data_IF_494819669875
#
_entry.id   IF_494819669875
#
_cell.length_a   1.000
_cell.length_b   1.000
_cell.length_c   1.000
_cell.angle_alpha   90.00
_cell.angle_beta   90.00
_cell.angle_gamma   90.00
#
_symmetry.space_group_name_H-M   'P 1'
#
loop_
_entity.id
_entity.type
_entity.pdbx_description
1 polymer ?
#
# COMPACT_ATOMS: atom_id res chain seq x y z
N UNK A 1 0.10 40.93 5.74
CA UNK A 1 1.31 39.68 5.99
C UNK A 1 0.50 38.36 6.88
N UNK A 2 0.47 37.19 6.26
CA UNK A 2 0.20 36.12 6.69
C UNK A 2 1.58 35.85 7.34
N UNK A 3 1.82 34.94 7.62
CA UNK A 3 2.97 33.95 8.97
C UNK A 3 2.34 32.96 8.24
N UNK A 4 3.38 31.98 7.19
CA UNK A 4 3.11 30.84 7.19
C UNK A 4 3.05 29.95 8.00
N UNK A 5 1.95 28.98 8.76
CA UNK A 5 2.26 28.30 9.70
C UNK A 5 2.83 27.04 8.73
N UNK A 6 4.11 26.92 9.86
CA UNK A 6 4.93 25.83 9.57
C UNK A 6 3.58 24.44 9.41
N UNK A 7 3.14 24.05 8.76
CA UNK A 7 2.16 22.68 9.09
C UNK A 7 3.17 21.56 9.79
N UNK A 8 2.91 21.85 10.68
CA UNK A 8 3.90 19.91 11.42
C UNK A 8 3.13 18.93 11.06
N UNK A 9 3.29 18.34 9.91
CA UNK A 9 2.52 17.10 9.59
C UNK A 9 2.70 15.84 10.52
N UNK A 10 2.12 15.05 11.32
CA UNK A 10 2.31 14.14 12.21
C UNK A 10 3.08 13.34 10.74
N UNK A 11 4.55 13.35 11.61
CA UNK A 11 5.34 11.97 10.60
C UNK A 11 4.26 9.97 10.90
N UNK A 12 4.36 9.92 10.04
CA UNK A 12 3.51 8.28 10.28
C UNK A 12 4.43 7.55 9.40
N UNK A 13 3.97 6.48 9.93
CA UNK A 13 4.49 4.75 9.32
C UNK A 13 3.91 3.98 8.90
N UNK A 14 3.96 3.58 7.66
CA UNK A 14 3.24 3.65 6.47
C UNK A 14 3.72 2.02 6.02
N UNK A 15 2.72 0.85 5.89
CA UNK A 15 3.56 -0.18 4.91
C UNK A 15 2.75 0.01 3.79
N UNK A 16 3.07 -0.46 2.37
CA UNK A 16 2.52 -0.65 1.57
C UNK A 16 2.45 -2.24 1.11
N UNK A 17 1.70 -2.83 0.51
CA UNK A 17 1.58 -4.09 0.49
C UNK A 17 1.01 -4.30 -1.10
N UNK A 18 2.22 -5.05 -1.52
CA UNK A 18 1.78 -4.90 -3.44
C UNK A 18 2.91 -4.26 -4.07
N UNK A 19 3.21 -4.02 -4.85
CA UNK A 19 4.30 -2.72 -5.77
C UNK A 19 4.34 -2.62 -7.13
N UNK A 20 3.00 -3.11 -7.42
CA UNK A 20 2.34 -2.85 -8.75
C UNK A 20 2.09 -1.07 -8.74
N UNK A 21 1.39 -0.81 -9.92
CA UNK A 21 0.97 0.48 -10.35
C UNK A 21 0.41 1.18 -8.78
N UNK A 22 -0.68 0.78 -8.31
CA UNK A 22 -1.36 1.27 -7.44
C UNK A 22 -0.61 1.47 -6.05
N UNK A 23 0.36 -0.06 -5.80
CA UNK A 23 0.79 0.32 -4.70
C UNK A 23 2.44 1.15 -4.70
N UNK A 24 3.20 1.05 -5.62
CA UNK A 24 4.19 1.91 -5.70
C UNK A 24 3.70 3.84 -5.87
N UNK A 25 2.59 3.76 -6.42
CA UNK A 25 2.47 5.44 -6.87
C UNK A 25 2.23 6.22 -5.41
N UNK A 26 1.37 5.28 -4.72
CA UNK A 26 0.79 5.41 -3.54
C UNK A 26 2.17 5.40 -2.61
N UNK A 27 3.01 4.72 -2.64
CA UNK A 27 4.55 4.41 -1.57
C UNK A 27 4.75 5.41 -1.71
N UNK A 28 5.15 6.12 -3.38
CA UNK A 28 6.31 7.25 -4.16
C UNK A 28 6.12 8.31 -3.37
N UNK A 29 4.18 8.26 -3.54
CA UNK A 29 3.67 9.76 -2.97
C UNK A 29 3.57 10.09 -1.50
N UNK A 30 3.54 8.99 -0.72
CA UNK A 30 3.45 8.77 0.91
C UNK A 30 5.07 9.42 1.52
N UNK A 31 5.66 8.36 0.57
CA UNK A 31 7.15 8.65 1.49
C UNK A 31 8.12 9.94 1.21
N UNK A 32 6.93 11.07 0.54
CA UNK A 32 8.10 12.22 0.33
C UNK A 32 7.59 13.13 2.10
N UNK A 33 6.73 12.80 2.83
CA UNK A 33 6.51 13.03 4.22
C UNK A 33 6.16 12.51 5.06
N UNK A 34 6.11 11.16 5.13
CA UNK A 34 6.30 9.70 6.20
C UNK A 34 7.39 8.83 5.32
N UNK A 35 7.36 7.52 6.48
CA UNK A 35 8.55 6.70 6.48
C UNK A 35 7.10 5.52 6.11
N UNK A 36 7.60 5.34 4.89
CA UNK A 36 7.24 4.29 3.95
C UNK A 36 7.75 3.11 4.02
N UNK A 37 7.42 1.85 3.98
CA UNK A 37 7.83 0.85 3.31
C UNK A 37 7.17 0.00 2.85
N UNK A 38 7.76 -0.25 1.62
CA UNK A 38 6.82 -1.07 0.84
C UNK A 38 7.43 -2.36 0.89
N UNK A 39 5.97 -3.31 0.38
CA UNK A 39 6.10 -4.97 0.78
C UNK A 39 5.55 -5.46 -0.28
N UNK A 40 6.95 -6.66 -0.97
CA UNK A 40 6.12 -7.33 -2.03
C UNK A 40 6.97 -8.32 -2.17
N UNK A 41 6.49 -9.61 -2.74
CA UNK A 41 7.04 -11.53 -2.58
C UNK A 41 8.23 -11.53 -3.99
N UNK A 42 8.69 -10.12 -4.84
CA UNK A 42 9.31 -10.57 -5.47
C UNK A 42 10.56 -10.11 -5.11
N UNK A 43 11.75 -11.05 -4.89
CA UNK A 43 12.69 -10.15 -4.42
C UNK A 43 13.76 -9.09 -5.20
N UNK A 44 13.39 -9.31 -6.87
CA UNK A 44 13.81 -8.08 -7.58
C UNK A 44 13.06 -7.10 -7.72
N UNK A 45 12.01 -6.94 -7.72
CA UNK A 45 11.34 -5.91 -6.93
C UNK A 45 11.80 -5.06 -5.84
N UNK A 46 11.70 -5.52 -4.84
CA UNK A 46 11.98 -5.03 -3.67
C UNK A 46 13.98 -4.29 -3.86
N UNK A 47 14.47 -5.68 -4.17
CA UNK A 47 16.29 -4.69 -4.56
C UNK A 47 16.18 -3.58 -5.46
N UNK A 48 15.21 -3.53 -6.42
CA UNK A 48 15.23 -2.23 -7.75
C UNK A 48 14.80 -1.16 -6.81
N UNK A 49 13.63 -1.30 -5.76
CA UNK A 49 13.30 0.29 -5.13
C UNK A 49 14.35 1.01 -4.23
N UNK A 50 14.67 -0.44 -3.44
CA UNK A 50 15.63 0.15 -2.58
C UNK A 50 17.16 0.94 -3.24
N UNK A 51 17.29 0.41 -4.56
CA UNK A 51 18.05 0.94 -5.53
C UNK A 51 17.50 2.33 -6.25
N UNK A 52 16.39 2.77 -5.91
CA UNK A 52 15.73 3.72 -6.26
C UNK A 52 15.34 3.59 -8.06
N UNK A 53 14.99 2.37 -8.41
CA UNK A 53 14.61 1.85 -9.83
C UNK A 53 13.10 1.66 -9.50
N UNK A 54 12.29 1.77 -10.45
CA UNK A 54 11.27 1.42 -10.93
C UNK A 54 11.07 0.23 -11.01
N UNK A 55 10.60 -1.06 -10.65
CA UNK A 55 10.08 -2.22 -11.37
C UNK A 55 9.07 -2.45 -12.07
N UNK A 56 8.36 -0.72 -12.60
CA UNK A 56 7.09 -0.36 -13.57
C UNK A 56 7.17 0.37 -14.60
N UNK A 57 6.83 0.36 -15.80
CA UNK A 57 7.36 1.92 -16.48
C UNK A 57 6.22 2.99 -16.18
N UNK A 58 6.60 4.05 -15.21
CA UNK A 58 6.22 5.44 -15.03
C UNK A 58 6.96 6.34 -14.98
N UNK A 59 6.55 7.17 -15.94
CA UNK A 59 7.58 8.69 -15.64
C UNK A 59 7.33 9.35 -14.49
N UNK A 60 6.55 9.65 -14.08
CA UNK A 60 6.26 10.58 -12.22
C UNK A 60 7.15 9.01 -11.58
N UNK A 61 6.71 8.28 -11.35
CA UNK A 61 8.11 7.17 -10.19
C UNK A 61 9.08 7.25 -10.64
N UNK A 62 9.13 6.85 -11.87
CA UNK A 62 11.14 6.70 -12.21
C UNK A 62 11.74 8.11 -11.83
N UNK A 63 11.17 9.19 -12.03
CA UNK A 63 11.83 10.54 -11.76
C UNK A 63 11.81 10.70 -10.18
N UNK A 64 10.71 10.06 -9.12
CA UNK A 64 10.65 10.83 -8.01
C UNK A 64 11.89 9.91 -7.16
N UNK A 65 11.67 8.06 -7.81
CA UNK A 65 12.33 7.74 -7.61
C UNK A 65 14.19 8.08 -7.58
N UNK A 66 14.54 8.41 -8.86
CA UNK A 66 15.82 9.21 -9.01
C UNK A 66 16.26 10.90 -8.41
N UNK A 67 15.00 11.61 -8.32
CA UNK A 67 15.80 12.69 -7.98
C UNK A 67 15.48 13.14 -7.21
N UNK A 68 14.40 12.54 -5.97
CA UNK A 68 13.71 12.91 -4.98
C UNK A 68 14.42 12.67 -3.53
N UNK A 69 13.89 13.11 -2.63
CA UNK A 69 14.64 12.42 -1.23
C UNK A 69 13.48 12.18 -0.93
N UNK A 70 13.05 10.62 -0.81
CA UNK A 70 12.01 9.69 -0.31
C UNK A 70 12.58 8.76 1.00
N UNK A 71 11.21 9.11 2.11
CA UNK A 71 11.74 7.60 2.98
C UNK A 71 11.00 6.81 2.78
N UNK A 72 11.13 5.83 1.71
CA UNK A 72 10.89 4.90 0.89
C UNK A 72 12.20 3.77 1.11
N UNK A 73 11.22 2.33 2.02
CA UNK A 73 12.24 1.43 1.36
C UNK A 73 11.32 0.43 1.22
N UNK A 74 11.51 -1.38 1.01
CA UNK A 74 10.87 -1.77 0.13
C UNK A 74 11.73 -3.34 1.07
N UNK A 75 10.80 -4.40 1.29
CA UNK A 75 11.24 -5.53 1.64
C UNK A 75 10.40 -6.28 1.57
N UNK A 76 10.75 -7.78 1.89
CA UNK A 76 10.06 -9.38 1.70
C UNK A 76 9.22 -9.46 2.79
N UNK A 77 9.76 -8.99 4.64
CA UNK A 77 9.38 -9.53 5.58
C UNK A 77 8.24 -8.43 6.12
N UNK A 78 7.10 -9.19 5.80
CA UNK A 78 6.10 -8.41 6.02
C UNK A 78 5.75 -8.33 7.84
N UNK A 79 6.39 -9.32 8.24
CA UNK A 79 6.42 -8.58 9.53
C UNK A 79 7.16 -7.60 10.34
N UNK A 80 7.64 -7.56 9.67
CA UNK A 80 8.73 -6.23 9.78
C UNK A 80 8.21 -5.00 9.52
N UNK A 81 7.68 -5.43 8.27
CA UNK A 81 6.67 -3.79 7.68
C UNK A 81 5.46 -3.50 8.32
N UNK A 82 4.39 -4.62 9.12
CA UNK A 82 3.78 -4.28 9.51
C UNK A 82 3.76 -4.10 11.02
N UNK A 83 4.64 -4.80 12.03
CA UNK A 83 4.50 -5.20 13.49
C UNK A 83 4.54 -3.23 13.74
N UNK A 84 5.10 -2.01 13.64
CA UNK A 84 4.84 -0.85 13.94
C UNK A 84 3.97 0.09 12.86
N UNK A 85 3.24 -0.51 12.31
CA UNK A 85 2.99 0.82 11.03
C UNK A 85 1.53 0.73 11.73
N UNK A 86 1.23 2.50 11.65
CA UNK A 86 -0.04 3.25 11.71
C UNK A 86 -1.17 3.02 10.64
N UNK A 87 -0.25 2.46 9.29
CA UNK A 87 -1.37 2.35 8.34
C UNK A 87 -1.14 1.42 7.46
N UNK A 88 -1.73 0.23 6.95
CA UNK A 88 -1.13 -0.44 5.95
C UNK A 88 -2.41 -0.17 4.36
N UNK A 89 -1.57 -0.19 3.82
CA UNK A 89 -2.18 0.11 2.57
C UNK A 89 -2.35 -1.06 1.58
N UNK A 90 -3.09 -1.40 1.60
CA UNK A 90 -3.26 -2.67 0.89
C UNK A 90 -3.74 -2.53 -0.46
N UNK A 91 -2.72 -2.74 -1.73
CA UNK A 91 -2.95 -2.55 -3.02
C UNK A 91 -2.17 -4.23 -3.65
N UNK A 92 -2.96 -5.35 -3.26
CA UNK A 92 -2.38 -6.42 -3.87
C UNK A 92 -3.44 -6.64 -5.03
N UNK A 93 -2.75 -7.97 -6.27
CA UNK A 93 -3.97 -7.99 -7.40
C UNK A 93 -5.32 -8.45 -6.75
N UNK A 94 -6.02 -8.15 -7.38
CA UNK A 94 -7.19 -8.50 -7.52
C UNK A 94 -8.27 -9.03 -8.84
N UNK A 95 -8.83 -10.28 -9.02
CA UNK A 95 -8.87 -10.66 -10.84
C UNK A 95 -10.39 -10.67 -10.74
N UNK A 96 -11.20 -9.73 -11.36
CA UNK A 96 -12.44 -10.41 -12.06
C UNK A 96 -12.65 -11.57 -13.26
N UNK A 97 -13.15 -12.84 -12.35
CA UNK A 97 -13.33 -13.52 -13.55
C UNK A 97 -14.94 -13.53 -13.91
N UNK A 98 -15.39 -12.88 -15.53
CA UNK A 98 -16.16 -12.56 -16.20
C UNK A 98 -16.73 -13.61 -16.16
N UNK A 99 -16.52 -15.11 -16.18
CA UNK A 99 -17.46 -16.64 -16.52
C UNK A 99 -17.65 -17.18 -15.50
N UNK A 100 -17.37 -16.50 -14.02
CA UNK A 100 -17.57 -17.30 -12.87
C UNK A 100 -18.54 -15.93 -11.68
N UNK A 101 -17.87 -14.82 -13.02
CA UNK A 101 -18.74 -13.70 -11.91
C UNK A 101 -18.07 -13.12 -10.40
N UNK A 102 -16.75 -13.98 -10.75
CA UNK A 102 -16.46 -14.15 -8.68
C UNK A 102 -15.17 -13.02 -9.29
N UNK A 103 -14.75 -12.29 -7.96
CA UNK A 103 -13.48 -11.43 -7.66
C UNK A 103 -12.47 -12.16 -6.54
N UNK A 104 -11.79 -13.36 -7.46
CA UNK A 104 -10.29 -13.16 -6.46
C UNK A 104 -10.07 -12.50 -5.77
N UNK A 105 -10.34 -12.19 -4.35
CA UNK A 105 -9.73 -11.66 -3.19
C UNK A 105 -8.36 -11.88 -2.63
N UNK A 106 -8.30 -13.10 -2.46
CA UNK A 106 -7.15 -14.12 -1.86
C UNK A 106 -5.97 -13.31 -1.57
N UNK A 107 -5.18 -12.69 -2.10
CA UNK A 107 -4.43 -12.02 -1.89
C UNK A 107 -4.24 -10.54 -1.30
N UNK A 108 -5.43 -10.07 -1.35
CA UNK A 108 -5.84 -8.93 0.04
C UNK A 108 -6.26 -9.73 1.45
N UNK A 109 -7.15 -10.79 1.29
CA UNK A 109 -6.85 -11.21 2.82
C UNK A 109 -5.88 -12.06 3.28
N UNK A 110 -4.77 -12.50 2.45
CA UNK A 110 -3.73 -13.24 2.69
C UNK A 110 -2.94 -11.83 3.59
N UNK A 111 -3.04 -11.14 3.32
CA UNK A 111 -2.47 -9.24 3.63
C UNK A 111 -3.31 -8.98 4.65
N UNK A 112 -4.34 -8.91 5.45
CA UNK A 112 -5.55 -9.03 5.77
C UNK A 112 -4.84 -9.71 7.16
N UNK A 113 -4.95 -10.89 6.84
CA UNK A 113 -4.39 -12.08 7.95
C UNK A 113 -2.91 -11.91 8.33
N UNK A 114 -2.24 -11.16 8.06
CA UNK A 114 -0.99 -10.74 8.48
C UNK A 114 -0.65 -9.27 9.06
N UNK A 115 -1.63 -8.68 8.81
CA UNK A 115 -1.90 -7.29 9.20
C UNK A 115 -2.28 -7.73 10.99
N UNK A 116 -3.31 -8.44 10.98
CA UNK A 116 -4.29 -8.71 12.21
C UNK A 116 -3.10 -9.73 12.77
N UNK A 117 -2.45 -10.75 12.50
CA UNK A 117 -1.62 -10.96 13.01
C UNK A 117 -0.17 -10.84 14.10
N UNK A 118 0.02 -9.33 13.35
CA UNK A 118 1.54 -8.67 13.85
C UNK A 118 0.93 -7.39 14.32
N UNK A 119 -0.01 -6.57 13.70
CA UNK A 119 -0.50 -5.19 14.36
C UNK A 119 -1.77 -5.48 14.31
N UNK A 120 -2.65 -5.70 15.09
CA UNK A 120 -4.31 -5.73 14.75
C UNK A 120 -4.98 -4.30 14.79
N UNK A 121 -3.97 -3.67 15.65
CA UNK A 121 -4.23 -2.16 16.02
C UNK A 121 -3.94 -1.20 14.62
N UNK A 122 -3.20 -1.55 13.63
CA UNK A 122 -3.22 -0.90 12.57
C UNK A 122 -4.50 -0.56 12.06
N UNK A 123 -4.15 0.53 11.29
CA UNK A 123 -5.64 0.73 10.03
C UNK A 123 -5.13 0.30 8.88
N UNK A 124 -6.03 -0.68 8.17
CA UNK A 124 -5.62 -1.07 6.87
C UNK A 124 -6.64 -0.46 5.92
N UNK A 125 -5.86 -0.08 5.05
CA UNK A 125 -6.66 1.00 3.82
C UNK A 125 -6.66 -0.25 2.23
N UNK A 126 -7.86 -0.88 1.88
CA UNK A 126 -7.58 -1.24 0.87
C UNK A 126 -7.90 -0.63 -0.16
N UNK A 127 -6.91 -0.72 -1.22
CA UNK A 127 -6.71 0.45 -2.42
C UNK A 127 -7.13 -0.97 -3.58
N UNK A 128 -7.01 -1.89 -3.40
CA UNK A 128 -7.49 -3.06 -4.63
C UNK A 128 -8.78 -2.60 -4.57
N UNK A 129 -9.32 -2.79 -6.02
CA UNK A 129 -10.82 -3.18 -6.39
C UNK A 129 -11.07 -4.64 -6.00
N UNK A 130 -12.27 -4.30 -5.18
CA UNK A 130 -13.19 -5.12 -4.25
C UNK A 130 -14.44 -4.98 -4.10
N UNK A 131 -15.07 -5.96 -4.36
CA UNK A 131 -16.62 -6.62 -5.16
C UNK A 131 -17.66 -5.27 -3.53
N UNK A 132 -18.33 -4.69 -3.95
CA UNK A 132 -19.54 -4.53 -3.07
C UNK A 132 -20.02 -5.01 -1.64
N UNK A 133 -20.17 -4.56 -0.78
CA UNK A 133 -20.34 -5.04 0.44
C UNK A 133 -19.02 -6.02 1.22
N UNK A 134 -17.99 -6.43 0.18
CA UNK A 134 -16.44 -6.73 0.91
C UNK A 134 -15.77 -6.55 1.67
N UNK A 135 -16.12 -4.50 2.09
CA UNK A 135 -15.21 -4.33 2.85
C UNK A 135 -16.22 -4.66 4.35
N UNK A 136 -17.49 -4.92 4.58
CA UNK A 136 -18.24 -5.27 5.46
C UNK A 136 -17.87 -6.68 5.94
N UNK A 137 -18.05 -7.94 5.19
CA UNK A 137 -17.89 -9.07 5.27
C UNK A 137 -16.26 -8.98 5.91
N UNK A 138 -15.50 -8.69 5.55
CA UNK A 138 -13.90 -9.11 5.57
C UNK A 138 -14.01 -8.51 7.22
N UNK A 139 -14.33 -7.07 7.40
CA UNK A 139 -14.64 -6.74 8.89
C UNK A 139 -15.05 -7.52 9.75
N UNK A 140 -16.78 -8.09 9.75
CA UNK A 140 -17.10 -9.40 10.86
C UNK A 140 -15.98 -10.78 10.50
N UNK A 141 -15.81 -11.18 9.28
CA UNK A 141 -14.27 -12.26 9.59
C UNK A 141 -13.64 -12.04 9.79
N UNK A 142 -13.06 -11.00 10.08
CA UNK A 142 -11.85 -11.06 10.73
C UNK A 142 -11.66 -9.76 12.52
N UNK A 143 -13.29 -9.56 12.94
CA UNK A 143 -13.57 -9.13 14.13
C UNK A 143 -12.68 -7.78 14.45
N UNK A 144 -12.33 -6.92 13.01
CA UNK A 144 -11.29 -5.96 12.53
C UNK A 144 -12.89 -4.38 12.92
N UNK A 145 -12.75 -3.80 13.19
CA UNK A 145 -13.17 -2.45 12.62
C UNK A 145 -12.00 -1.22 11.80
N UNK A 146 -11.17 -2.20 11.64
CA UNK A 146 -9.59 -0.88 11.39
C UNK A 146 -9.58 -0.80 9.65
N UNK A 147 -10.23 -1.77 8.86
CA UNK A 147 -10.37 -1.92 7.66
C UNK A 147 -11.10 -1.41 6.83
N UNK A 148 -10.28 -0.30 6.23
CA UNK A 148 -11.35 0.67 5.37
C UNK A 148 -11.31 0.43 4.13
N UNK A 149 -12.24 0.96 2.63
CA UNK A 149 -12.07 0.97 1.20
C UNK A 149 -11.55 2.35 1.07
N UNK A 150 -10.70 2.53 0.30
CA UNK A 150 -10.77 3.45 -0.31
C UNK A 150 -10.44 3.53 -2.09
N UNK A 151 -11.28 3.76 -2.65
CA UNK A 151 -10.70 3.31 -3.96
C UNK A 151 -9.91 4.28 -4.78
N UNK A 152 -9.89 3.73 -5.89
CA UNK A 152 -8.17 4.42 -6.64
C UNK A 152 -8.84 4.52 -7.99
N UNK A 153 -8.22 5.31 -8.85
CA UNK A 153 -8.83 5.80 -10.24
C UNK A 153 -7.40 6.31 -10.82
N UNK A 154 -6.51 5.64 -10.53
CA UNK A 154 -4.98 6.21 -11.49
C UNK A 154 -5.10 5.27 -12.71
N UNK A 155 -4.51 5.63 -13.66
CA UNK A 155 -4.07 4.93 -15.04
C UNK A 155 -3.15 4.66 -14.72
N UNK A 156 -2.47 3.34 -15.58
CA UNK A 156 -1.45 2.92 -15.94
C UNK A 156 -0.56 3.87 -16.90
N UNK A 157 0.27 4.17 -16.46
CA UNK A 157 1.58 5.41 -16.70
C UNK A 157 1.29 6.58 -16.97
N UNK A 158 -0.12 6.81 -16.04
CA UNK A 158 -0.51 9.07 -15.82
C UNK A 158 -0.47 8.55 -14.18
#
# INVERSE_FOLDING_TARGET
MRVGGVNNMKNYKIAVAGTGYVGLSIATLLSQHHQVTAVDIVPEKVEMINNHKSPIHDDYIEKYLAEKKLNLTATLDAKAAYSDADFVVIATPTNYDSHTQHFDTSAVEVVIKLVMKYNPNAIMVIKSTIPVGYTASVREKFGSKNIIFSPEFLRESK
#
